data_IF_548476345177
#
_entry.id   IF_548476345177
#
_cell.length_a   1.000
_cell.length_b   1.000
_cell.length_c   1.000
_cell.angle_alpha   90.00
_cell.angle_beta   90.00
_cell.angle_gamma   90.00
#
_symmetry.space_group_name_H-M   'P 1'
#
loop_
_entity.id
_entity.type
_entity.pdbx_description
1 polymer ?
#
# COMPACT_ATOMS: atom_id res chain seq x y z
N UNK A 1 -0.43 -23.14 28.97
CA UNK A 1 -0.13 -22.31 28.32
C UNK A 1 1.10 -22.31 26.90
N UNK A 2 2.02 -22.65 26.93
CA UNK A 2 2.92 -22.97 26.23
C UNK A 2 3.11 -23.56 25.08
N UNK A 3 1.81 -24.53 24.13
CA UNK A 3 1.66 -25.62 23.76
C UNK A 3 0.54 -25.12 22.61
N UNK A 4 0.11 -23.93 22.57
CA UNK A 4 -0.86 -23.37 21.45
C UNK A 4 0.15 -22.65 21.04
N UNK A 5 1.22 -21.56 20.71
CA UNK A 5 2.21 -20.99 20.62
C UNK A 5 2.96 -21.59 19.38
N UNK A 6 3.69 -22.34 19.87
CA UNK A 6 4.49 -23.07 18.91
C UNK A 6 4.60 -22.91 17.70
N UNK A 7 3.01 -23.30 16.94
CA UNK A 7 2.81 -23.61 15.24
C UNK A 7 2.86 -21.93 14.79
N UNK A 8 2.11 -20.74 15.50
CA UNK A 8 2.57 -19.64 15.62
C UNK A 8 3.73 -19.12 15.03
N UNK A 9 4.70 -19.39 15.96
CA UNK A 9 5.69 -19.25 15.78
C UNK A 9 6.66 -19.49 15.05
N UNK A 10 6.38 -20.75 14.70
CA UNK A 10 7.19 -21.34 13.18
C UNK A 10 6.78 -21.10 11.98
N UNK A 11 5.56 -20.87 11.91
CA UNK A 11 4.76 -20.48 10.32
C UNK A 11 5.40 -19.12 10.29
N UNK A 12 5.08 -18.28 11.38
CA UNK A 12 6.05 -16.71 11.40
C UNK A 12 7.92 -17.00 10.93
N UNK A 13 8.15 -17.90 10.95
CA UNK A 13 10.02 -18.01 11.05
C UNK A 13 9.77 -18.24 9.95
N UNK A 14 9.31 -19.63 9.38
CA UNK A 14 9.12 -20.13 7.99
C UNK A 14 8.86 -18.93 6.95
N UNK A 15 7.63 -18.53 6.98
CA UNK A 15 7.58 -17.59 6.40
C UNK A 15 8.29 -16.03 5.59
N UNK A 16 8.83 -16.20 7.21
CA UNK A 16 9.71 -14.69 7.05
C UNK A 16 11.19 -15.18 6.69
N UNK A 17 11.51 -16.23 6.74
CA UNK A 17 13.00 -16.72 5.80
C UNK A 17 12.56 -16.90 4.09
N UNK A 18 11.39 -17.41 3.82
CA UNK A 18 10.98 -17.75 2.44
C UNK A 18 10.82 -15.93 2.04
N UNK A 19 10.10 -15.30 2.29
CA UNK A 19 9.90 -13.59 2.10
C UNK A 19 11.09 -12.98 1.76
N UNK A 20 11.74 -13.21 2.72
CA UNK A 20 13.59 -12.11 3.34
C UNK A 20 14.37 -13.07 1.88
N UNK A 21 14.20 -14.49 1.78
CA UNK A 21 14.94 -15.17 0.57
C UNK A 21 14.85 -14.68 -0.58
N UNK A 22 13.71 -14.40 -1.16
CA UNK A 22 13.21 -13.69 -2.45
C UNK A 22 13.44 -12.39 -2.53
N UNK A 23 13.25 -11.68 -1.46
CA UNK A 23 13.25 -10.04 -1.24
C UNK A 23 14.68 -9.62 -1.38
N UNK A 24 15.54 -10.46 -1.18
CA UNK A 24 17.30 -10.46 -1.11
C UNK A 24 17.44 -10.36 -2.93
N UNK A 25 17.56 -10.96 -3.35
CA UNK A 25 17.36 -11.84 -4.76
C UNK A 25 16.88 -10.18 -5.40
N UNK A 26 16.35 -9.55 -5.33
CA UNK A 26 15.63 -8.05 -5.62
C UNK A 26 14.80 -7.98 -6.42
N UNK A 27 14.55 -6.72 -7.30
CA UNK A 27 13.59 -6.81 -8.62
C UNK A 27 13.68 -8.07 -9.11
N UNK A 28 14.45 -8.59 -9.92
CA UNK A 28 14.46 -9.87 -10.98
C UNK A 28 13.53 -11.31 -10.02
N UNK A 29 13.94 -11.12 -8.82
CA UNK A 29 13.02 -12.17 -8.30
C UNK A 29 11.27 -11.89 -7.58
N UNK A 30 11.41 -10.47 -7.13
CA UNK A 30 10.41 -10.32 -7.91
C UNK A 30 9.34 -10.33 -8.87
N UNK A 31 9.85 -9.89 -10.27
CA UNK A 31 9.04 -9.92 -11.49
C UNK A 31 9.07 -11.47 -11.58
N UNK A 32 9.90 -12.58 -11.75
CA UNK A 32 9.47 -13.85 -11.77
C UNK A 32 8.55 -14.62 -10.79
N UNK A 33 8.29 -14.23 -9.84
CA UNK A 33 7.56 -14.93 -8.36
C UNK A 33 6.46 -14.04 -9.49
N UNK A 34 6.11 -12.92 -9.41
CA UNK A 34 4.93 -12.14 -10.29
C UNK A 34 4.26 -12.80 -11.39
N UNK A 35 5.13 -13.16 -12.58
CA UNK A 35 4.97 -13.54 -13.57
C UNK A 35 4.01 -14.99 -13.36
N UNK A 36 4.49 -15.77 -12.73
CA UNK A 36 4.01 -17.39 -12.46
C UNK A 36 2.75 -17.33 -11.54
N UNK A 37 2.67 -16.38 -10.08
CA UNK A 37 1.62 -16.32 -9.71
C UNK A 37 0.41 -15.04 -10.04
N UNK A 38 0.70 -14.31 -10.64
CA UNK A 38 -0.64 -13.52 -11.08
C UNK A 38 -1.19 -13.96 -11.74
N UNK A 39 -1.55 -14.48 -12.94
CA UNK A 39 -2.03 -15.26 -13.68
C UNK A 39 -2.92 -16.66 -13.05
N UNK A 40 -1.94 -17.24 -11.86
CA UNK A 40 -2.71 -18.29 -11.25
C UNK A 40 -4.00 -17.51 -10.46
N UNK A 41 -3.51 -16.44 -9.52
CA UNK A 41 -4.44 -15.43 -8.69
C UNK A 41 -5.55 -15.14 -9.53
N UNK A 42 -5.49 -15.20 -10.48
CA UNK A 42 -6.78 -14.52 -11.26
C UNK A 42 -7.68 -15.44 -11.96
N UNK A 43 -6.77 -16.46 -11.92
CA UNK A 43 -7.68 -18.08 -12.48
C UNK A 43 -8.38 -18.71 -11.50
N UNK A 44 -7.89 -18.22 -10.12
CA UNK A 44 -8.55 -18.61 -9.16
C UNK A 44 -9.78 -18.01 -9.06
N UNK A 45 -9.20 -16.68 -8.55
CA UNK A 45 -10.46 -15.78 -8.42
C UNK A 45 -11.31 -16.07 -9.71
N UNK A 46 -11.65 -16.02 -10.64
CA UNK A 46 -12.21 -16.41 -11.86
C UNK A 46 -13.21 -17.13 -11.40
N UNK A 47 -12.57 -18.67 -10.94
CA UNK A 47 -13.22 -19.68 -10.64
C UNK A 47 -13.88 -19.80 -9.18
N UNK A 48 -13.35 -19.21 -8.21
CA UNK A 48 -14.40 -19.01 -6.94
C UNK A 48 -15.33 -18.21 -7.33
N UNK A 49 -15.55 -17.14 -7.94
CA UNK A 49 -16.41 -16.01 -8.34
C UNK A 49 -17.17 -16.69 -9.11
N UNK A 50 -16.78 -17.82 -10.21
CA UNK A 50 -17.38 -18.60 -11.21
C UNK A 50 -18.65 -19.67 -10.36
N UNK A 51 -17.69 -20.32 -9.75
CA UNK A 51 -18.68 -21.81 -8.46
C UNK A 51 -19.96 -20.84 -7.56
N UNK A 52 -19.17 -19.18 -7.56
CA UNK A 52 -20.20 -18.96 -6.04
C UNK A 52 -21.19 -18.24 -6.93
N UNK A 53 -21.08 -17.81 -8.08
CA UNK A 53 -21.99 -16.92 -9.20
C UNK A 53 -23.33 -17.46 -9.40
N UNK A 54 -23.45 -19.22 -9.14
CA UNK A 54 -24.28 -20.18 -9.22
C UNK A 54 -24.96 -20.83 -8.76
N UNK A 55 -24.26 -20.55 -7.28
CA UNK A 55 -24.85 -20.60 -5.97
C UNK A 55 -25.69 -19.73 -5.36
N UNK A 56 -25.77 -18.42 -5.87
CA UNK A 56 -26.88 -17.33 -5.47
C UNK A 56 -27.99 -17.48 -6.22
N UNK A 57 -29.21 -17.86 -5.39
CA UNK A 57 -30.66 -18.19 -5.81
C UNK A 57 -31.22 -16.86 -5.77
N UNK A 58 -31.08 -15.33 -4.94
CA UNK A 58 -31.44 -14.49 -4.94
C UNK A 58 -30.87 -13.26 -4.86
N UNK A 59 -30.43 -12.54 -5.83
CA UNK A 59 -29.80 -11.24 -5.47
C UNK A 59 -30.24 -10.21 -5.23
N UNK A 60 -31.36 -10.30 -4.89
CA UNK A 60 -31.83 -9.12 -3.73
C UNK A 60 -31.92 -9.26 -2.54
N UNK A 61 -32.19 -10.86 -2.11
CA UNK A 61 -31.46 -11.01 -0.22
C UNK A 61 -29.98 -10.31 -0.49
N UNK A 62 -29.31 -10.19 -1.08
CA UNK A 62 -28.16 -9.89 -1.08
C UNK A 62 -27.95 -8.32 -0.78
N UNK A 63 -28.97 -7.85 -1.69
CA UNK A 63 -28.89 -6.31 -0.93
C UNK A 63 -29.33 -5.60 0.56
N UNK A 64 -29.97 -6.46 1.34
CA UNK A 64 -29.86 -6.74 2.40
C UNK A 64 -28.98 -6.82 3.32
N UNK A 65 -27.90 -7.27 2.79
CA UNK A 65 -26.17 -6.83 3.55
C UNK A 65 -25.86 -5.94 3.40
N UNK A 66 -26.17 -4.92 3.60
CA UNK A 66 -25.58 -3.35 3.56
C UNK A 66 -25.52 -3.42 5.66
N UNK A 67 -23.94 -3.35 5.46
CA UNK A 67 -23.72 -3.01 6.38
C UNK A 67 -24.14 -1.48 7.28
N UNK A 68 -25.28 -1.26 8.12
CA UNK A 68 -25.70 -0.01 8.21
C UNK A 68 -24.36 0.85 8.75
N UNK A 69 -23.35 0.17 9.46
CA UNK A 69 -22.09 1.13 9.90
C UNK A 69 -21.13 1.70 8.76
N UNK A 70 -21.03 0.99 7.85
CA UNK A 70 -20.30 1.40 6.22
C UNK A 70 -21.03 1.87 5.65
N UNK A 71 -20.33 3.70 5.47
CA UNK A 71 -21.04 4.49 5.12
C UNK A 71 -20.18 4.27 3.29
N UNK A 72 -20.31 5.20 2.64
CA UNK A 72 -19.57 5.32 1.05
C UNK A 72 -18.12 5.52 1.43
N UNK A 73 -17.93 6.86 2.27
CA UNK A 73 -17.08 7.48 3.00
C UNK A 73 -15.86 6.34 3.68
N UNK A 74 -16.37 5.94 4.65
CA UNK A 74 -15.98 4.95 4.91
C UNK A 74 -14.98 3.90 4.07
N UNK A 75 -15.89 3.07 3.07
CA UNK A 75 -15.44 2.57 2.19
C UNK A 75 -14.05 3.21 1.43
N UNK A 76 -14.32 3.76 0.90
CA UNK A 76 -13.78 4.80 -0.18
C UNK A 76 -12.09 4.99 0.85
N UNK A 77 -12.24 5.79 2.53
CA UNK A 77 -11.09 5.69 3.52
C UNK A 77 -10.73 4.56 3.46
N UNK A 78 -11.25 3.11 3.04
CA UNK A 78 -10.14 1.81 3.79
C UNK A 78 -10.11 1.57 2.45
N UNK A 79 -10.40 1.72 1.19
CA UNK A 79 -9.66 1.52 0.34
C UNK A 79 -8.29 1.98 -0.42
N UNK A 80 -8.22 3.62 0.28
CA UNK A 80 -7.31 4.46 0.01
C UNK A 80 -6.27 4.11 1.04
N UNK A 81 -7.17 4.25 1.91
CA UNK A 81 -5.55 3.09 3.42
C UNK A 81 -4.99 1.89 2.66
N UNK A 82 -5.57 1.08 2.30
CA UNK A 82 -5.13 -0.24 1.51
C UNK A 82 -4.13 0.28 1.10
N UNK A 83 -4.02 0.91 -0.24
CA UNK A 83 -3.33 0.65 -1.40
C UNK A 83 -2.43 1.98 -1.53
N UNK A 84 -2.82 3.15 -0.66
CA UNK A 84 -2.11 4.44 -0.43
C UNK A 84 -0.14 4.09 -0.49
N UNK A 85 0.27 3.11 0.20
CA UNK A 85 1.58 2.86 0.42
C UNK A 85 2.23 2.19 -0.80
N UNK A 86 1.24 1.31 -1.53
CA UNK A 86 1.63 0.97 -2.61
C UNK A 86 1.63 1.81 -4.20
N UNK A 87 0.81 2.90 -3.51
CA UNK A 87 1.23 3.90 -4.94
C UNK A 87 1.95 4.78 -4.62
N UNK A 88 2.61 5.45 -3.50
CA UNK A 88 3.48 6.22 -2.64
C UNK A 88 5.17 5.52 -3.38
N UNK A 89 5.20 4.21 -2.73
CA UNK A 89 5.97 3.90 -3.64
C UNK A 89 6.36 3.34 -5.05
N UNK A 90 5.78 3.43 -5.89
CA UNK A 90 5.41 3.43 -7.13
C UNK A 90 6.77 3.59 -7.99
N UNK A 91 7.38 5.09 -7.64
CA UNK A 91 8.61 5.37 -8.19
C UNK A 91 9.54 4.51 -8.23
N UNK A 92 9.53 3.40 -7.13
CA UNK A 92 10.70 2.30 -7.25
C UNK A 92 10.32 1.25 -8.14
N UNK A 93 9.39 1.06 -8.60
CA UNK A 93 9.04 -0.17 -9.55
C UNK A 93 9.15 0.21 -10.98
N UNK A 94 8.25 1.71 -11.09
CA UNK A 94 8.52 2.10 -12.23
C UNK A 94 9.66 3.04 -12.97
N UNK A 95 10.62 2.96 -12.22
CA UNK A 95 11.88 2.65 -12.83
C UNK A 95 12.53 1.83 -13.79
N UNK A 96 12.15 0.37 -13.57
CA UNK A 96 12.68 -0.69 -14.23
C UNK A 96 11.71 -0.64 -15.83
N UNK A 97 10.84 0.69 -15.71
CA UNK A 97 9.94 0.16 -17.29
C UNK A 97 10.80 0.83 -18.13
N UNK A 98 10.24 0.49 -19.45
CA UNK A 98 11.27 0.97 -20.52
C UNK A 98 10.97 2.60 -21.00
N UNK A 99 9.87 2.92 -20.77
CA UNK A 99 9.58 4.07 -20.99
C UNK A 99 8.49 4.79 -20.14
N UNK A 100 8.09 6.38 -20.19
CA UNK A 100 7.46 6.49 -19.32
C UNK A 100 5.55 6.18 -19.61
N UNK A 101 5.08 6.20 -21.18
CA UNK A 101 4.16 5.37 -21.45
C UNK A 101 3.94 4.28 -20.97
N UNK A 102 4.82 3.55 -21.30
CA UNK A 102 4.76 1.91 -20.37
C UNK A 102 4.22 1.88 -18.93
N UNK A 103 4.91 2.78 -18.37
CA UNK A 103 4.73 3.05 -17.32
C UNK A 103 3.51 3.35 -16.56
N UNK A 104 2.78 4.64 -17.70
CA UNK A 104 1.89 4.65 -16.90
C UNK A 104 0.59 3.60 -17.57
N UNK A 105 0.98 3.25 -18.43
CA UNK A 105 -0.50 2.16 -19.20
C UNK A 105 -0.07 1.04 -17.88
N UNK A 106 0.96 1.14 -17.41
CA UNK A 106 0.89 -0.40 -16.53
C UNK A 106 0.06 0.20 -15.29
N UNK A 107 0.32 1.46 -14.57
CA UNK A 107 -0.40 2.15 -13.61
C UNK A 107 -2.09 2.18 -14.01
N UNK A 108 -1.89 2.52 -14.99
CA UNK A 108 -3.91 2.83 -15.62
C UNK A 108 -4.52 0.99 -15.76
N UNK A 109 -4.13 0.29 -15.88
CA UNK A 109 -4.55 -1.06 -16.14
C UNK A 109 -4.49 -2.10 -14.83
N UNK A 110 -3.47 -1.79 -14.07
CA UNK A 110 -3.10 -2.39 -12.75
C UNK A 110 -4.24 -1.52 -11.55
N UNK A 111 -3.89 -0.27 -11.39
CA UNK A 111 -5.29 0.51 -10.14
C UNK A 111 -6.27 1.37 -11.16
N UNK A 112 -6.40 1.27 -12.28
CA UNK A 112 -8.18 1.84 -13.15
C UNK A 112 -8.63 0.62 -13.22
N UNK A 113 -7.76 -0.53 -14.06
CA UNK A 113 -8.99 -1.58 -14.25
C UNK A 113 -8.98 -2.61 -13.94
N UNK A 114 -7.98 -3.27 -12.84
CA UNK A 114 -7.60 -4.70 -12.29
C UNK A 114 -7.92 -4.81 -10.91
N UNK A 115 -7.79 -3.44 -10.64
CA UNK A 115 -8.24 -3.17 -8.97
C UNK A 115 -9.23 -3.54 -8.82
N UNK A 116 -10.10 -2.04 -9.26
CA UNK A 116 -11.98 -2.67 -9.54
C UNK A 116 -12.20 -3.75 -9.51
N UNK A 117 -11.97 -4.39 -11.03
CA UNK A 117 -12.15 -5.94 -11.02
C UNK A 117 -12.03 -6.21 -9.94
N UNK A 118 -10.73 -6.91 -9.32
CA UNK A 118 -10.50 -7.70 -8.50
C UNK A 118 -11.88 -7.50 -7.08
N UNK A 119 -11.59 -6.32 -6.71
CA UNK A 119 -12.87 -6.10 -5.78
C UNK A 119 -14.33 -6.37 -5.69
N UNK A 120 -14.89 -6.14 -6.92
CA UNK A 120 -15.85 -6.52 -7.59
C UNK A 120 -16.07 -8.31 -7.14
N UNK A 121 -14.77 -8.88 -8.10
CA UNK A 121 -15.14 -10.13 -8.43
C UNK A 121 -14.92 -10.79 -7.15
N UNK A 122 -14.18 -10.28 -6.23
CA UNK A 122 -13.91 -10.82 -5.06
C UNK A 122 -15.34 -10.64 -3.90
N UNK A 123 -15.81 -9.51 -3.86
CA UNK A 123 -17.03 -9.26 -3.23
C UNK A 123 -18.28 -10.46 -3.58
N UNK A 124 -18.24 -11.21 -4.92
CA UNK A 124 -19.18 -11.99 -5.01
C UNK A 124 -19.56 -13.24 -4.10
N UNK A 125 -18.18 -14.30 -3.98
CA UNK A 125 -18.26 -15.11 -2.63
C UNK A 125 -18.38 -14.34 -1.21
N UNK A 126 -18.39 -13.50 -1.21
CA UNK A 126 -18.72 -12.74 0.63
C UNK A 126 -20.15 -12.67 0.34
N UNK A 127 -20.28 -11.70 -0.31
CA UNK A 127 -21.97 -11.70 -0.71
C UNK A 127 -22.62 -13.08 -0.52
N UNK A 128 -22.43 -14.18 -1.12
CA UNK A 128 -22.65 -15.10 -1.23
C UNK A 128 -23.19 -15.77 -0.40
N UNK A 129 -21.73 -16.29 0.73
CA UNK A 129 -21.71 -16.52 1.61
C UNK A 129 -22.09 -16.27 3.00
N UNK A 130 -22.50 -14.86 3.25
CA UNK A 130 -22.52 -13.87 4.25
C UNK A 130 -21.31 -13.68 4.99
N UNK A 131 -19.78 -14.42 4.77
CA UNK A 131 -19.03 -14.24 5.53
C UNK A 131 -18.27 -12.99 5.02
N UNK A 132 -17.43 -12.62 6.47
CA UNK A 132 -16.50 -11.24 5.63
C UNK A 132 -14.99 -11.53 5.85
N UNK A 133 -14.67 -12.84 6.31
CA UNK A 133 -13.41 -13.13 6.44
C UNK A 133 -13.57 -14.47 5.18
N UNK A 134 -11.85 -14.17 5.07
CA UNK A 134 -11.69 -15.21 3.49
C UNK A 134 -11.44 -16.62 3.79
N UNK A 135 -10.79 -16.50 4.48
CA UNK A 135 -10.73 -18.50 5.44
C UNK A 135 -12.24 -18.68 5.80
N UNK A 136 -13.29 -18.09 6.25
CA UNK A 136 -14.41 -18.41 6.72
C UNK A 136 -15.27 -18.91 5.02
N UNK A 137 -14.36 -17.85 4.13
CA UNK A 137 -15.70 -17.99 2.95
C UNK A 137 -14.97 -19.26 2.27
N UNK A 138 -13.94 -19.22 1.90
CA UNK A 138 -12.91 -20.61 1.52
C UNK A 138 -13.06 -21.71 2.35
N UNK A 139 -13.79 -22.10 3.56
CA UNK A 139 -14.64 -22.81 4.17
C UNK A 139 -15.96 -23.20 3.93
N UNK A 140 -16.68 -22.48 3.66
CA UNK A 140 -18.13 -22.09 3.47
C UNK A 140 -18.31 -23.00 2.25
N UNK A 141 -17.23 -22.54 0.87
CA UNK A 141 -17.33 -23.31 -0.19
C UNK A 141 -16.65 -24.36 -0.43
N UNK A 142 -16.50 -25.12 0.30
CA UNK A 142 -15.71 -26.24 0.42
C UNK A 142 -14.53 -26.11 -0.82
N UNK A 143 -13.61 -25.21 -0.43
CA UNK A 143 -12.70 -24.87 -1.70
C UNK A 143 -11.04 -24.81 -0.59
N UNK A 144 -11.17 -26.10 0.19
CA UNK A 144 -9.93 -25.85 1.48
C UNK A 144 -8.65 -25.51 0.98
N UNK A 145 -7.68 -26.91 0.76
CA UNK A 145 -6.74 -26.81 0.66
C UNK A 145 -5.67 -25.95 -0.85
N UNK A 146 -6.87 -25.91 -1.81
CA UNK A 146 -6.09 -24.75 -3.27
C UNK A 146 -6.29 -23.30 -2.90
N UNK A 147 -7.27 -22.43 -1.94
CA UNK A 147 -7.77 -21.46 -1.43
C UNK A 147 -6.75 -21.05 -0.61
N UNK A 148 -6.17 -21.57 0.38
CA UNK A 148 -5.45 -21.92 1.28
C UNK A 148 -3.69 -21.40 0.85
N UNK A 149 -3.37 -22.23 -0.17
CA UNK A 149 -2.02 -22.36 -0.96
C UNK A 149 -2.40 -20.64 -1.46
N UNK A 150 -3.13 -20.36 -2.20
CA UNK A 150 -3.23 -18.85 -2.61
C UNK A 150 -3.42 -17.53 -2.14
N UNK A 151 -4.23 -17.98 -0.60
CA UNK A 151 -3.85 -17.14 -0.26
C UNK A 151 -2.82 -17.00 0.74
N UNK A 152 -1.67 -17.85 1.10
CA UNK A 152 -0.90 -17.84 1.48
C UNK A 152 0.51 -17.26 0.44
N UNK A 153 0.01 -17.41 -0.79
CA UNK A 153 1.23 -16.93 -2.06
C UNK A 153 0.98 -15.59 -2.20
N UNK A 154 -0.50 -15.33 -2.20
CA UNK A 154 -0.69 -13.80 -2.28
C UNK A 154 -0.13 -13.27 -1.31
N UNK A 155 0.06 -13.52 0.10
CA UNK A 155 0.28 -13.13 1.23
C UNK A 155 2.13 -12.98 1.01
N UNK A 156 2.86 -14.21 0.86
CA UNK A 156 4.05 -13.64 0.32
C UNK A 156 4.41 -12.93 -0.83
N UNK A 157 3.50 -12.71 -2.16
CA UNK A 157 4.03 -11.73 -3.00
C UNK A 157 4.06 -10.33 -2.82
N UNK A 158 2.68 -10.70 -2.18
CA UNK A 158 2.83 -8.77 -1.29
C UNK A 158 3.53 -8.05 -0.34
N UNK A 159 4.27 -8.89 0.47
CA UNK A 159 5.05 -9.05 1.90
C UNK A 159 6.38 -8.35 1.36
N UNK A 160 6.76 -9.75 0.21
CA UNK A 160 8.19 -9.26 -0.79
C UNK A 160 8.32 -7.86 -1.25
N UNK A 161 7.37 -7.88 -1.85
CA UNK A 161 7.41 -6.27 -2.41
C UNK A 161 7.70 -5.15 -0.64
N UNK A 162 6.69 -4.97 -0.28
CA UNK A 162 6.87 -4.04 0.85
C UNK A 162 8.50 -4.20 1.44
N UNK A 163 8.76 -5.67 1.59
CA UNK A 163 10.31 -5.78 2.14
C UNK A 163 11.50 -5.53 1.07
N UNK A 164 11.14 -5.41 0.18
CA UNK A 164 12.64 -4.58 -1.09
C UNK A 164 12.30 -3.19 -0.87
N UNK A 165 10.92 -2.58 -1.01
CA UNK A 165 11.02 -1.27 -0.89
C UNK A 165 11.58 -0.68 0.72
N UNK A 166 10.95 -1.74 1.32
CA UNK A 166 12.04 -1.15 3.42
C UNK A 166 12.97 -0.95 2.96
N UNK A 167 13.79 -2.09 2.17
CA UNK A 167 15.14 -2.24 2.16
C UNK A 167 16.04 -1.03 1.54
N UNK A 168 14.90 -0.88 0.15
CA UNK A 168 15.72 0.84 -0.83
C UNK A 168 15.32 1.83 0.14
N UNK A 169 14.47 2.59 0.61
CA UNK A 169 14.35 2.98 1.73
C UNK A 169 15.40 3.18 2.72
N UNK A 170 15.91 1.99 3.61
CA UNK A 170 16.93 2.05 4.51
C UNK A 170 18.22 2.41 3.87
N UNK A 171 18.06 2.05 2.57
CA UNK A 171 19.89 2.80 1.70
C UNK A 171 19.75 3.87 1.64
N UNK A 172 18.62 4.60 1.09
CA UNK A 172 19.27 5.62 0.97
C UNK A 172 19.49 6.79 2.31
N UNK A 173 19.26 5.81 3.57
CA UNK A 173 19.64 7.08 4.42
C UNK A 173 21.29 6.27 5.27
N UNK A 174 21.41 4.95 4.61
CA UNK A 174 22.85 4.54 4.58
C UNK A 174 23.23 4.10 3.80
N UNK A 175 23.64 4.66 2.94
CA UNK A 175 24.26 4.21 1.33
C UNK A 175 25.34 3.06 1.59
N UNK A 176 26.27 3.49 2.31
CA UNK A 176 27.63 2.61 2.51
C UNK A 176 27.24 0.97 2.50
N UNK A 177 25.87 0.91 3.24
CA UNK A 177 25.51 -0.50 3.86
C UNK A 177 25.26 -1.44 2.14
N UNK A 178 25.14 -2.45 1.47
CA UNK A 178 24.66 -3.09 0.62
C UNK A 178 23.31 -3.24 0.75
N UNK A 179 22.30 -2.92 -0.27
CA UNK A 179 20.88 -3.13 -0.40
C UNK A 179 20.05 -4.55 0.42
N UNK A 180 20.90 -5.60 0.26
CA UNK A 180 20.72 -6.92 0.58
C UNK A 180 20.46 -7.06 1.94
N UNK A 181 21.83 -6.39 3.19
CA UNK A 181 21.66 -6.08 4.41
C UNK A 181 20.34 -5.46 4.53
N UNK A 182 20.19 -4.20 4.23
CA UNK A 182 18.93 -3.58 4.50
C UNK A 182 17.78 -4.37 4.24
N UNK A 183 17.61 -4.83 3.29
CA UNK A 183 16.74 -6.10 2.55
C UNK A 183 16.38 -6.89 3.89
N UNK A 184 17.51 -7.70 4.42
CA UNK A 184 17.86 -8.83 5.93
C UNK A 184 17.07 -8.24 7.03
N UNK A 185 17.96 -7.09 7.28
CA UNK A 185 17.53 -6.38 8.59
C UNK A 185 16.37 -6.08 8.82
N UNK A 186 15.53 -5.99 7.59
CA UNK A 186 14.32 -5.15 7.94
C UNK A 186 12.96 -6.54 7.64
N UNK A 187 13.70 -8.05 7.23
CA UNK A 187 13.07 -8.71 7.26
C UNK A 187 13.06 -9.32 8.61
N UNK A 188 14.38 -9.49 9.31
CA UNK A 188 14.35 -10.06 10.33
C UNK A 188 13.53 -8.91 11.61
N UNK A 189 13.33 -7.69 11.47
CA UNK A 189 12.63 -6.84 12.10
C UNK A 189 11.14 -7.28 11.67
N UNK A 190 10.39 -7.28 10.76
CA UNK A 190 9.08 -7.61 10.11
C UNK A 190 9.01 -8.86 10.94
N UNK A 191 9.58 -10.09 10.76
CA UNK A 191 9.39 -11.27 11.50
C UNK A 191 9.45 -11.22 13.35
N UNK A 192 10.24 -10.67 13.86
CA UNK A 192 10.00 -10.11 15.25
C UNK A 192 8.79 -9.55 15.48
N UNK A 193 8.84 -8.81 15.07
CA UNK A 193 7.06 -8.05 14.85
C UNK A 193 5.98 -9.31 15.15
N UNK A 194 6.26 -9.40 14.25
CA UNK A 194 5.00 -10.68 13.37
C UNK A 194 4.57 -11.89 14.99
N UNK A 195 5.42 -11.91 15.99
CA UNK A 195 5.62 -12.72 16.97
C UNK A 195 4.86 -12.34 18.16
N UNK A 196 4.56 -10.97 18.38
CA UNK A 196 3.60 -10.05 18.62
C UNK A 196 2.16 -9.97 18.74
N UNK A 197 0.61 -9.73 19.39
CA UNK A 197 -0.01 -9.38 18.66
C UNK A 197 -0.31 -8.41 18.17
N UNK A 198 -0.01 -8.21 16.49
CA UNK A 198 -0.37 -7.24 15.82
C UNK A 198 -1.78 -7.44 15.05
N UNK A 199 -2.59 -8.12 15.36
CA UNK A 199 -3.53 -7.89 14.63
C UNK A 199 -4.81 -6.83 15.53
N UNK A 200 -4.53 -6.79 16.67
CA UNK A 200 -5.18 -5.60 17.88
C UNK A 200 -4.60 -4.51 17.40
N UNK A 201 -3.58 -4.32 16.81
CA UNK A 201 -3.51 -2.79 16.60
C UNK A 201 -3.61 -2.87 14.66
N UNK A 202 -4.48 -3.80 14.27
CA UNK A 202 -4.24 -3.72 12.82
C UNK A 202 -5.18 -2.40 12.16
N UNK A 203 -5.97 -2.36 12.60
CA UNK A 203 -7.50 -0.99 12.08
C UNK A 203 -6.59 0.09 12.39
N UNK A 204 -6.27 0.37 13.74
CA UNK A 204 -5.81 1.80 13.97
C UNK A 204 -3.96 2.01 13.13
N UNK A 205 -3.50 1.26 12.89
CA UNK A 205 -2.61 0.90 11.91
C UNK A 205 -2.57 1.60 10.51
N UNK A 206 -4.26 0.70 9.91
CA UNK A 206 -4.25 1.44 8.60
C UNK A 206 -4.83 2.47 8.69
N UNK A 207 -5.40 3.14 9.67
CA UNK A 207 -5.96 4.36 9.63
C UNK A 207 -4.96 5.64 9.80
N UNK A 208 -3.82 4.96 10.64
CA UNK A 208 -2.52 5.96 10.75
C UNK A 208 -1.89 6.11 9.19
N UNK A 209 -1.78 5.29 8.52
CA UNK A 209 -1.12 4.97 7.52
C UNK A 209 -2.04 5.68 6.29
N UNK A 210 -3.73 5.59 6.60
CA UNK A 210 -4.31 6.54 5.50
C UNK A 210 -4.48 7.86 5.61
N UNK A 211 -3.27 8.46 6.36
CA UNK A 211 -3.70 9.71 6.92
C UNK A 211 -2.00 10.40 6.59
N UNK A 212 -1.38 9.19 7.45
CA UNK A 212 0.32 9.71 7.19
C UNK A 212 0.98 9.94 5.78
N UNK A 213 0.63 8.80 5.12
CA UNK A 213 1.25 8.66 3.83
C UNK A 213 1.28 9.04 2.91
N UNK A 214 -0.21 9.86 2.26
CA UNK A 214 -1.04 10.67 1.29
C UNK A 214 0.00 12.29 1.65
N UNK A 215 -0.28 12.58 2.48
CA UNK A 215 0.66 13.82 2.19
C UNK A 215 2.01 14.12 1.66
N UNK A 216 2.64 12.55 2.07
CA UNK A 216 4.01 12.17 1.34
C UNK A 216 4.25 12.76 -0.51
N UNK A 217 3.15 12.02 -1.11
CA UNK A 217 2.84 11.78 -2.43
C UNK A 217 2.64 13.30 -2.44
N UNK A 218 1.80 14.02 -2.01
CA UNK A 218 1.50 15.02 -2.70
C UNK A 218 2.82 16.23 -2.87
N UNK A 219 3.61 16.61 -1.68
CA UNK A 219 4.78 16.79 -1.28
C UNK A 219 5.55 16.84 -2.26
N UNK A 220 6.08 15.34 -2.44
CA UNK A 220 7.39 15.09 -3.85
C UNK A 220 6.47 15.55 -5.14
N UNK A 221 5.44 15.51 -5.29
CA UNK A 221 4.69 16.50 -7.00
C UNK A 221 4.82 17.35 -7.03
N UNK A 222 4.17 18.17 -5.91
CA UNK A 222 4.58 19.83 -6.25
C UNK A 222 5.99 19.75 -6.29
N UNK A 223 6.65 19.42 -5.21
CA UNK A 223 8.29 19.96 -5.00
C UNK A 223 8.82 19.25 -6.54
N UNK A 224 8.76 18.26 -6.93
CA UNK A 224 9.24 17.77 -8.74
C UNK A 224 8.64 18.79 -9.60
N UNK A 225 7.39 19.12 -9.67
CA UNK A 225 6.83 19.81 -10.82
C UNK A 225 6.84 21.25 -10.47
N UNK A 226 6.28 21.50 -9.56
CA UNK A 226 6.91 23.35 -9.21
C UNK A 226 7.87 23.72 -8.91
N UNK A 227 8.79 23.04 -8.01
CA UNK A 227 10.05 23.99 -7.86
C UNK A 227 11.33 23.51 -8.56
N UNK A 228 11.33 22.16 -9.18
CA UNK A 228 12.19 21.40 -9.88
C UNK A 228 11.99 21.33 -11.73
N UNK A 229 10.52 21.81 -11.93
CA UNK A 229 10.29 22.02 -13.37
C UNK A 229 10.32 20.59 -13.97
N UNK A 230 10.06 19.65 -13.78
CA UNK A 230 10.18 18.22 -13.88
C UNK A 230 11.80 17.43 -14.13
N UNK A 231 12.61 18.39 -14.03
CA UNK A 231 13.65 17.94 -14.08
C UNK A 231 14.64 17.22 -12.85
N UNK A 232 14.91 15.80 -12.91
CA UNK A 232 15.54 15.57 -11.45
C UNK A 232 16.90 14.78 -12.10
N UNK A 233 17.92 15.92 -12.49
CA UNK A 233 19.24 16.01 -12.56
C UNK A 233 20.13 15.49 -10.87
N UNK A 234 21.30 14.51 -10.80
CA UNK A 234 21.51 13.86 -9.98
C UNK A 234 22.59 15.17 -9.13
N UNK A 235 22.85 15.86 -10.20
CA UNK A 235 23.60 17.06 -9.46
C UNK A 235 22.92 18.29 -8.70
N UNK A 236 21.42 18.33 -9.07
CA UNK A 236 20.20 18.62 -8.27
C UNK A 236 20.06 18.31 -7.04
N UNK A 237 20.18 17.26 -6.93
CA UNK A 237 19.93 16.28 -5.48
C UNK A 237 21.12 16.48 -4.90
N UNK A 238 22.53 16.42 -4.97
CA UNK A 238 23.41 17.02 -4.24
C UNK A 238 23.37 17.87 -3.55
N UNK A 239 22.84 19.36 -4.37
CA UNK A 239 22.92 20.55 -3.46
C UNK A 239 21.34 20.92 -2.89
N UNK A 240 20.94 19.71 -2.75
CA UNK A 240 19.83 19.86 -1.34
C UNK A 240 19.75 19.82 -0.06
N UNK A 241 19.39 19.98 0.59
CA UNK A 241 19.79 19.99 2.07
C UNK A 241 19.28 18.92 2.45
N UNK A 242 20.13 18.51 3.29
CA UNK A 242 19.92 16.84 3.63
C UNK A 242 18.26 16.42 4.69
N UNK A 243 17.90 18.05 4.92
CA UNK A 243 16.57 17.58 5.60
C UNK A 243 15.61 18.73 4.71
N UNK A 244 14.53 18.79 4.41
CA UNK A 244 13.44 19.89 3.91
C UNK A 244 12.81 20.03 4.52
N UNK A 245 13.12 21.39 5.99
CA UNK A 245 11.72 21.74 6.96
C UNK A 245 10.56 21.96 6.49
N UNK A 246 10.48 22.87 5.64
CA UNK A 246 8.95 22.99 4.62
C UNK A 246 8.18 21.79 4.45
N UNK A 247 8.92 20.79 3.94
CA UNK A 247 8.16 19.59 3.79
C UNK A 247 7.98 19.05 5.07
N UNK A 248 8.99 19.20 5.70
CA UNK A 248 8.06 17.81 7.19
C UNK A 248 6.86 18.89 8.06
N UNK A 249 7.11 20.53 7.76
CA UNK A 249 6.05 20.97 8.27
C UNK A 249 4.53 20.89 7.48
N UNK A 250 4.79 20.86 6.37
CA UNK A 250 3.83 20.70 5.84
C UNK A 250 3.07 19.46 5.64
N UNK A 251 4.16 18.25 5.79
CA UNK A 251 3.78 16.85 6.16
C UNK A 251 2.62 16.76 7.06
N UNK A 252 3.46 17.20 8.38
CA UNK A 252 2.68 17.30 10.01
C UNK A 252 1.33 18.11 9.73
N UNK A 253 1.43 19.49 9.25
CA UNK A 253 -0.32 20.23 9.43
C UNK A 253 -1.05 19.39 8.33
N UNK A 254 -0.42 18.54 7.18
CA UNK A 254 -1.53 17.96 6.58
C UNK A 254 -2.04 16.59 7.03
N UNK A 255 -0.90 15.85 7.94
CA UNK A 255 -1.54 14.73 8.66
C UNK A 255 -2.26 15.04 9.99
N UNK A 256 -2.03 16.33 10.64
CA UNK A 256 -2.91 16.76 11.70
C UNK A 256 -4.30 16.93 11.05
N UNK A 257 -4.46 17.71 10.08
CA UNK A 257 -5.66 17.78 9.39
C UNK A 257 -6.65 16.50 9.16
N UNK A 258 -5.93 15.51 8.34
CA UNK A 258 -6.53 14.53 8.25
C UNK A 258 -6.86 13.56 9.55
N UNK A 259 -6.02 13.71 10.75
CA UNK A 259 -6.42 12.98 11.52
C UNK A 259 -8.18 13.61 12.48
N UNK A 260 -7.54 15.43 12.56
CA UNK A 260 -8.96 15.84 13.17
C UNK A 260 -10.39 15.26 12.04
N UNK A 261 -10.24 15.57 11.21
CA UNK A 261 -11.15 15.17 9.85
C UNK A 261 -11.60 13.59 10.30
N UNK A 262 -10.78 12.36 10.89
CA UNK A 262 -10.94 11.17 10.87
C UNK A 262 -11.56 11.09 12.43
N UNK A 263 -11.52 12.37 13.49
CA UNK A 263 -12.00 12.39 14.56
C UNK A 263 -13.15 13.33 14.52
N UNK A 264 -13.98 13.96 13.44
CA UNK A 264 -14.78 14.59 12.53
C UNK A 264 -14.70 15.94 13.73
N UNK A 265 -13.79 16.36 14.40
CA UNK A 265 -13.69 17.66 14.53
C UNK A 265 -13.46 18.88 13.24
N UNK A 266 -13.14 18.78 12.03
CA UNK A 266 -13.10 19.73 10.89
C UNK A 266 -13.00 18.57 9.54
N UNK A 267 -13.96 18.56 9.06
CA UNK A 267 -14.03 17.99 8.00
C UNK A 267 -13.83 18.74 6.64
N UNK A 268 -13.31 18.14 5.34
CA UNK A 268 -13.24 19.32 4.50
C UNK A 268 -13.73 18.58 2.83
N UNK A 269 -13.49 16.92 2.76
CA UNK A 269 -14.23 16.13 1.79
C UNK A 269 -14.97 14.63 2.67
N UNK A 270 -14.98 14.60 3.93
CA UNK A 270 -15.47 13.91 4.43
C UNK A 270 -14.51 12.55 4.31
N UNK A 271 -13.24 12.14 4.18
CA UNK A 271 -12.45 11.23 3.65
C UNK A 271 -10.89 11.92 4.53
N UNK A 272 -10.80 11.44 5.55
CA UNK A 272 -9.58 11.98 6.12
C UNK A 272 -8.04 11.87 5.68
N UNK A 273 -7.88 10.83 4.54
CA UNK A 273 -6.96 10.48 3.75
C UNK A 273 -7.01 12.00 2.52
N UNK A 274 -8.19 12.34 1.62
CA UNK A 274 -7.88 13.50 0.69
C UNK A 274 -7.74 15.16 1.67
N UNK A 275 -8.39 14.73 2.76
CA UNK A 275 -8.14 16.21 3.67
C UNK A 275 -6.66 16.33 3.92
N UNK A 276 -5.59 15.43 4.24
CA UNK A 276 -4.41 15.22 4.84
C UNK A 276 -3.61 15.53 3.13
N UNK A 277 -4.18 15.06 2.38
CA UNK A 277 -3.40 15.66 0.77
C UNK A 277 -3.77 17.01 0.48
N UNK A 278 -5.14 17.89 1.05
CA UNK A 278 -5.35 19.03 0.49
C UNK A 278 -4.75 20.03 1.74
N UNK A 279 -4.49 19.58 2.88
CA UNK A 279 -3.70 20.30 3.58
C UNK A 279 -2.52 20.18 3.39
N UNK A 280 -1.96 19.22 3.28
CA UNK A 280 -0.26 18.98 2.52
C UNK A 280 -0.02 20.10 1.40
N UNK A 281 -0.63 19.67 0.52
CA UNK A 281 -0.65 20.36 -0.97
C UNK A 281 -0.91 21.84 -1.09
N UNK A 282 -1.81 22.31 0.22
CA UNK A 282 -2.20 24.02 0.09
C UNK A 282 -0.87 24.43 1.31
N UNK A 283 -0.38 23.94 2.19
CA UNK A 283 0.80 23.88 2.91
C UNK A 283 2.08 24.46 2.07
N UNK A 284 2.38 22.91 1.25
CA UNK A 284 3.57 22.69 0.63
C UNK A 284 3.88 23.96 -0.62
N UNK A 285 2.63 24.37 -1.29
CA UNK A 285 2.23 24.80 -2.41
C UNK A 285 3.23 26.52 -1.89
N UNK A 286 2.06 27.18 -0.87
CA UNK A 286 2.66 28.16 -0.41
C UNK A 286 3.90 28.45 -0.19
N UNK A 287 4.66 27.03 0.43
CA UNK A 287 6.02 27.14 1.01
C UNK A 287 6.84 27.40 -0.39
N UNK A 288 6.64 26.46 -1.52
CA UNK A 288 7.14 26.25 -2.88
C UNK A 288 6.90 27.53 -3.51
N UNK A 289 5.99 28.54 -3.58
CA UNK A 289 5.99 30.10 -4.05
C UNK A 289 6.66 30.91 -3.68
N UNK A 290 6.76 30.83 -1.82
CA UNK A 290 7.70 31.90 -0.71
C UNK A 290 8.96 31.26 -1.57
N UNK A 291 9.70 30.08 -2.03
CA UNK A 291 11.25 29.97 -2.11
C UNK A 291 11.41 30.51 -3.84
N UNK A 292 10.40 30.30 -4.66
CA UNK A 292 10.60 30.43 -5.58
C UNK A 292 10.62 32.12 -6.03
N UNK A 293 9.86 33.14 -5.01
CA UNK A 293 9.73 34.28 -5.23
C UNK A 293 11.37 34.81 -4.86
N UNK A 294 11.56 34.32 -3.07
CA UNK A 294 13.39 33.95 -2.90
C UNK A 294 14.11 34.12 -3.75
N UNK A 295 14.21 33.06 -4.88
CA UNK A 295 15.33 32.71 -5.86
C UNK A 295 15.23 33.98 -6.73
N UNK A 296 13.98 34.25 -7.21
CA UNK A 296 13.85 35.43 -8.01
C UNK A 296 14.10 36.72 -7.51
N UNK A 297 14.54 37.15 -6.36
CA UNK A 297 15.07 38.16 -5.79
C UNK A 297 16.21 38.19 -5.59
N UNK A 298 16.93 36.83 -5.40
CA UNK A 298 18.45 36.85 -4.56
C UNK A 298 19.06 35.75 -6.07
N UNK A 299 19.40 36.41 -7.36
CA UNK A 299 20.44 35.31 -8.09
C UNK A 299 21.11 35.32 -8.06
N UNK A 300 21.68 34.17 -7.64
CA UNK A 300 23.23 33.51 -7.17
C UNK A 300 23.93 33.34 -8.33
#
# INVERSE_FOLDING_TARGET
MCIRDRPQAFHAIVGGVLMVSVAVSGFKGIDRLAFYLVPLMVLFLGYTTFKTYGDVTDWNATADYANPDLTITTAISAVIGLYIVGVVIQPDYSRFARNLPHAALALIVALGIMLPLVLILASIPSIATGEKNLIDIMTALQIGLPAFLLLLLAAWSSNVIGLYSSGLSLSTVLPDVALWKHTLAAGIVGTLISLTPVETFFIPFLVTLGITIPPVASIYIIHLFLIQSGCCDRQMLDRQPSVNAGAFVSWTGGALLGYSSYQQYLTLTTVPGMDAILGSTILYGTVAVLISKNRKENPA
#
